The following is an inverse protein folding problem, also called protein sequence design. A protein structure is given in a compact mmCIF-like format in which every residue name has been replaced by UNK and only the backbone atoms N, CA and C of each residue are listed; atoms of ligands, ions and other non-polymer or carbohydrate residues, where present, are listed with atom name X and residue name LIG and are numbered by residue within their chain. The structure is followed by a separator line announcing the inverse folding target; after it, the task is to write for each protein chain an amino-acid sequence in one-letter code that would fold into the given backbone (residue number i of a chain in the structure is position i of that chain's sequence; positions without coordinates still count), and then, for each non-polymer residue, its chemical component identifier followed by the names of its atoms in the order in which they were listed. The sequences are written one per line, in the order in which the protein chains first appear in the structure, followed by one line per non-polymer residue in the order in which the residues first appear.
data_IF_728173882837
#
_entry.id   IF_728173882837
#
_cell.length_a   1.000
_cell.length_b   1.000
_cell.length_c   1.000
_cell.angle_alpha   90.00
_cell.angle_beta   90.00
_cell.angle_gamma   90.00
#
_symmetry.space_group_name_H-M   'P 1'
#
loop_
_entity.id
_entity.type
_entity.pdbx_description
1 polymer ?
#
# COMPACT_ATOMS: atom_id res chain seq x y z
N UNK A 1 17.87 39.33 6.77
CA UNK A 1 18.36 37.39 8.10
C UNK A 1 16.83 36.37 8.22
N UNK A 2 15.76 36.81 7.73
CA UNK A 2 14.83 36.24 7.67
C UNK A 2 14.71 34.94 6.13
N UNK A 3 15.25 35.73 5.44
CA UNK A 3 15.21 34.89 3.96
C UNK A 3 15.88 34.02 3.43
N UNK A 4 17.06 34.14 4.21
CA UNK A 4 18.24 32.96 4.03
C UNK A 4 18.07 31.52 4.92
N UNK A 5 16.93 31.60 5.95
CA UNK A 5 16.55 30.28 6.88
C UNK A 5 15.30 29.76 6.48
N UNK A 6 14.66 30.59 5.75
CA UNK A 6 13.45 30.06 4.44
C UNK A 6 13.82 28.82 3.15
N UNK A 7 15.25 29.82 2.71
CA UNK A 7 15.90 29.16 1.53
C UNK A 7 16.42 27.23 2.02
N UNK A 8 16.89 27.68 3.05
CA UNK A 8 17.52 26.18 3.83
C UNK A 8 16.53 25.42 4.59
N UNK A 9 15.53 25.48 4.41
CA UNK A 9 14.38 24.89 5.16
C UNK A 9 13.66 24.05 3.56
N UNK A 10 13.87 24.61 2.80
CA UNK A 10 13.22 24.03 1.52
C UNK A 10 13.91 23.51 0.96
N UNK A 11 15.47 23.90 0.52
CA UNK A 11 16.54 22.57 0.34
C UNK A 11 16.57 21.75 0.95
N UNK A 12 16.45 21.34 2.41
CA UNK A 12 16.86 20.52 3.19
C UNK A 12 15.43 19.71 3.34
N UNK A 13 14.20 19.99 2.85
CA UNK A 13 12.72 19.38 2.58
C UNK A 13 12.74 18.18 1.52
N UNK A 14 13.72 19.15 0.39
CA UNK A 14 13.73 18.25 -1.16
C UNK A 14 15.08 16.93 -1.13
N UNK A 15 15.87 17.53 -0.16
CA UNK A 15 16.62 16.62 0.17
C UNK A 15 16.59 15.07 0.56
N UNK A 16 15.52 15.24 2.26
CA UNK A 16 15.42 14.55 3.02
C UNK A 16 14.32 13.68 2.25
N UNK A 17 12.92 14.25 1.25
CA UNK A 17 12.24 13.25 0.21
C UNK A 17 12.69 12.82 -0.52
N UNK A 18 14.15 12.91 -1.19
CA UNK A 18 14.84 12.58 -2.55
C UNK A 18 15.42 11.13 -1.72
N UNK A 19 16.07 11.27 -0.45
CA UNK A 19 16.62 10.29 0.21
C UNK A 19 15.70 9.22 1.15
N UNK A 20 14.54 9.49 1.21
CA UNK A 20 13.57 8.89 1.62
C UNK A 20 12.99 8.05 0.38
N UNK A 21 12.85 8.30 -0.75
CA UNK A 21 12.53 7.73 -1.75
C UNK A 21 13.75 6.76 -2.63
N UNK A 22 15.31 6.74 -2.77
CA UNK A 22 15.62 6.09 -2.36
C UNK A 22 16.11 4.92 -1.65
N UNK A 23 15.94 5.36 -0.48
CA UNK A 23 15.54 4.13 0.78
C UNK A 23 14.77 3.12 0.58
N UNK A 24 13.06 3.62 -0.14
CA UNK A 24 12.44 3.20 0.01
C UNK A 24 12.50 1.79 -1.24
N UNK A 25 13.09 2.34 -2.25
CA UNK A 25 13.51 1.87 -3.65
C UNK A 25 14.86 0.58 -3.88
N UNK A 26 15.13 1.01 -2.55
CA UNK A 26 16.02 0.29 -2.18
C UNK A 26 15.52 -1.27 -0.92
N UNK A 27 15.00 -0.84 -0.02
CA UNK A 27 13.73 -1.97 0.40
C UNK A 27 13.09 -2.65 -0.06
N UNK A 28 11.97 -1.79 -1.35
CA UNK A 28 11.18 -2.53 -2.59
C UNK A 28 12.45 -3.73 -2.88
N UNK A 29 13.49 -3.53 -3.93
CA UNK A 29 14.19 -4.11 -4.20
C UNK A 29 15.12 -5.57 -3.28
N UNK A 30 15.43 -5.34 -2.28
CA UNK A 30 15.48 -6.30 -1.19
C UNK A 30 14.30 -7.13 -1.39
N UNK A 31 13.40 -6.86 -0.59
CA UNK A 31 12.28 -7.58 -0.55
C UNK A 31 11.62 -8.07 -1.68
N UNK A 32 11.99 -8.12 -2.79
CA UNK A 32 11.61 -8.68 -4.25
C UNK A 32 12.65 -9.36 -4.46
N UNK A 33 14.23 -9.11 -4.43
CA UNK A 33 14.50 -10.22 -4.55
C UNK A 33 14.58 -11.83 -3.80
N UNK A 34 13.52 -11.84 -2.58
CA UNK A 34 13.67 -12.71 -1.80
C UNK A 34 12.25 -13.69 -2.25
N UNK A 35 12.12 -14.58 -2.20
CA UNK A 35 10.68 -15.55 -1.89
C UNK A 35 9.91 -15.30 -0.85
N UNK A 36 8.67 -14.62 -0.88
CA UNK A 36 7.65 -14.54 0.67
C UNK A 36 7.64 -14.79 1.65
N UNK A 37 7.97 -16.46 1.50
CA UNK A 37 8.27 -17.34 2.79
C UNK A 37 9.51 -16.84 3.83
N UNK A 38 10.53 -16.21 3.14
CA UNK A 38 12.08 -15.51 3.71
C UNK A 38 11.59 -14.40 4.78
N UNK A 39 10.03 -13.80 4.72
CA UNK A 39 9.76 -13.35 5.66
C UNK A 39 8.58 -13.41 6.75
N UNK A 40 8.38 -15.18 6.98
CA UNK A 40 7.89 -15.27 7.80
C UNK A 40 8.38 -15.42 9.50
N UNK A 41 10.20 -14.72 9.30
CA UNK A 41 10.12 -15.21 10.97
C UNK A 41 10.65 -13.90 10.94
N UNK A 42 10.84 -13.61 12.71
CA UNK A 42 10.66 -12.59 13.16
C UNK A 42 11.25 -11.32 12.64
N UNK A 43 12.80 -11.13 12.40
CA UNK A 43 13.61 -9.92 11.61
C UNK A 43 13.44 -9.80 10.59
N UNK A 44 13.03 -10.68 9.98
CA UNK A 44 12.87 -10.77 8.36
C UNK A 44 11.42 -10.03 8.33
N UNK A 45 10.20 -10.24 9.35
CA UNK A 45 8.81 -9.99 9.08
C UNK A 45 9.15 -8.57 9.35
N UNK A 46 9.98 -7.89 10.26
CA UNK A 46 10.08 -6.37 10.30
C UNK A 46 10.38 -5.63 9.27
N UNK A 47 11.13 -6.45 8.58
CA UNK A 47 12.12 -5.81 7.27
C UNK A 47 10.53 -5.38 6.44
N UNK A 48 10.11 -6.62 6.56
CA UNK A 48 8.88 -6.87 5.22
C UNK A 48 7.67 -6.08 5.78
N UNK A 49 7.76 -5.56 6.82
CA UNK A 49 6.14 -4.51 7.20
C UNK A 49 6.98 -3.08 7.01
N UNK A 50 8.27 -2.93 7.50
CA UNK A 50 8.77 -1.70 7.31
C UNK A 50 9.03 -1.51 5.40
N UNK A 51 9.32 -2.19 4.88
CA UNK A 51 9.08 -2.01 3.27
C UNK A 51 7.61 -1.89 2.73
N UNK A 52 6.70 -2.74 3.36
CA UNK A 52 5.05 -2.60 3.11
C UNK A 52 4.44 -1.67 3.43
N UNK A 53 4.94 -1.02 4.78
CA UNK A 53 3.85 0.45 5.08
C UNK A 53 4.34 1.67 3.76
N UNK A 54 6.02 1.56 3.88
CA UNK A 54 6.68 3.21 3.34
C UNK A 54 5.74 2.89 1.60
N UNK A 55 6.67 1.44 1.26
CA UNK A 55 6.34 0.80 -0.35
C UNK A 55 4.79 1.47 -0.61
N UNK A 56 3.49 1.07 0.37
CA UNK A 56 2.67 1.79 0.17
C UNK A 56 2.25 3.15 0.13
N UNK A 57 3.08 3.62 0.95
CA UNK A 57 2.84 4.75 1.07
C UNK A 57 3.65 5.76 -0.29
N UNK A 58 4.69 5.11 -0.40
CA UNK A 58 5.22 6.04 -1.70
C UNK A 58 4.52 5.29 -2.81
N UNK A 59 4.22 4.13 -3.14
CA UNK A 59 3.09 3.81 -4.48
C UNK A 59 1.99 4.52 -4.51
N UNK A 60 1.38 4.80 -3.71
CA UNK A 60 0.24 5.75 -3.42
C UNK A 60 0.44 7.23 -4.33
N UNK A 61 1.53 7.94 -3.66
CA UNK A 61 2.08 9.30 -4.02
C UNK A 61 1.86 8.94 -6.10
N UNK A 62 2.92 7.80 -6.26
CA UNK A 62 2.96 7.76 -8.09
C UNK A 62 1.72 6.63 -8.22
N UNK A 63 0.94 6.57 -7.95
CA UNK A 63 -0.45 5.43 -8.33
C UNK A 63 0.34 4.18 -9.10
N UNK A 64 1.28 3.24 -8.66
CA UNK A 64 1.47 3.01 -9.21
C UNK A 64 1.38 1.50 -8.25
N UNK A 65 1.25 0.00 -8.53
CA UNK A 65 0.98 -1.27 -8.52
C UNK A 65 2.59 -1.38 -8.14
N UNK A 66 2.69 -2.00 -6.45
CA UNK A 66 4.24 -2.45 -6.34
C UNK A 66 3.75 -3.88 -5.83
N UNK A 67 5.24 -4.42 -6.13
CA UNK A 67 5.20 -6.20 -5.73
C UNK A 67 4.53 -6.60 -4.51
N UNK A 68 4.36 -6.13 -3.21
CA UNK A 68 3.48 -6.56 -2.38
C UNK A 68 2.12 -6.80 -2.59
N UNK A 69 1.54 -6.49 -3.83
CA UNK A 69 0.17 -6.62 -4.47
C UNK A 69 0.13 -8.12 -5.08
N UNK A 70 1.13 -8.74 -4.99
CA UNK A 70 1.36 -10.23 -5.30
C UNK A 70 0.08 -11.09 -4.67
N UNK A 71 -0.71 -12.56 -4.53
CA UNK A 71 -1.10 -13.01 -3.79
C UNK A 71 -0.27 -13.77 -2.41
N UNK A 72 0.72 -14.32 -2.94
CA UNK A 72 1.72 -14.59 -2.11
C UNK A 72 2.23 -13.80 -1.12
N UNK A 73 2.65 -12.92 -1.61
CA UNK A 73 3.27 -11.26 -0.40
C UNK A 73 2.16 -11.19 0.64
N UNK A 74 0.52 -11.27 0.20
CA UNK A 74 -0.20 -11.07 0.96
C UNK A 74 -0.48 -12.35 2.51
N UNK A 75 -0.18 -12.93 1.99
CA UNK A 75 -0.80 -14.28 2.65
C UNK A 75 0.76 -15.05 3.07
N UNK A 76 1.72 -14.95 2.76
CA UNK A 76 2.85 -15.97 2.91
C UNK A 76 3.48 -15.33 4.07
N UNK A 77 3.57 -14.15 4.16
CA UNK A 77 4.73 -13.72 5.39
C UNK A 77 3.93 -13.78 6.52
N UNK A 78 2.62 -14.05 6.63
CA UNK A 78 1.92 -13.88 7.67
C UNK A 78 1.34 -15.39 7.94
N UNK A 79 1.88 -16.71 7.28
CA UNK A 79 1.83 -17.97 8.12
C UNK A 79 1.85 -17.97 8.92
N UNK A 80 2.99 -17.69 10.41
CA UNK A 80 2.95 -17.48 11.76
C UNK A 80 2.25 -16.63 12.37
N UNK A 81 1.68 -16.18 12.21
CA UNK A 81 1.37 -14.28 12.23
C UNK A 81 0.20 -14.09 12.25
N UNK A 82 -0.94 -13.70 13.23
CA UNK A 82 -2.33 -13.33 12.89
C UNK A 82 -1.84 -11.54 12.67
N UNK A 83 -2.40 -10.84 11.88
CA UNK A 83 -3.00 -9.76 11.04
C UNK A 83 -3.55 -9.38 12.10
N UNK A 84 -3.03 -8.02 12.52
CA UNK A 84 -3.88 -7.02 13.00
C UNK A 84 -4.79 -5.78 11.72
N UNK A 85 -5.51 -5.27 12.51
CA UNK A 85 -6.49 -4.42 11.59
C UNK A 85 -5.53 -3.27 10.46
N UNK A 86 -4.73 -2.88 10.94
CA UNK A 86 -3.14 -1.91 10.12
C UNK A 86 -2.80 -2.87 9.03
N UNK A 87 -2.53 -4.34 9.58
CA UNK A 87 -2.54 -4.98 8.35
C UNK A 87 -3.50 -5.47 7.42
N UNK A 88 -4.25 -5.68 7.74
CA UNK A 88 -5.66 -5.67 6.96
C UNK A 88 -5.86 -4.63 5.97
N UNK A 89 -6.15 -3.57 6.28
CA UNK A 89 -6.05 -2.06 6.17
C UNK A 89 -5.38 -2.02 4.62
N UNK A 90 -3.79 -2.42 5.27
CA UNK A 90 -2.64 -1.89 4.10
C UNK A 90 -2.67 -3.15 2.98
N UNK A 91 -3.80 -4.42 3.28
CA UNK A 91 -3.77 -5.44 2.15
C UNK A 91 -4.48 -4.86 0.98
N UNK A 92 -6.02 -4.40 1.67
CA UNK A 92 -7.25 -3.49 0.81
C UNK A 92 -6.04 -2.50 -0.23
N UNK A 93 -5.52 -1.76 0.84
CA UNK A 93 -5.25 -0.23 -0.11
C UNK A 93 -4.03 -0.95 -1.24
N UNK A 94 -2.62 -1.56 -0.99
CA UNK A 94 -2.01 -2.67 -1.73
C UNK A 94 -3.18 -3.11 -3.02
N UNK A 95 -4.12 -3.45 -3.24
CA UNK A 95 -4.85 -3.79 -3.80
C UNK A 95 -5.69 -2.94 -4.67
N UNK A 96 -6.16 -1.77 -4.19
CA UNK A 96 -6.07 -0.24 -4.39
C UNK A 96 -5.68 0.53 -5.62
N UNK A 97 -3.90 0.39 -4.82
CA UNK A 97 -3.18 0.68 -6.17
C UNK A 97 -3.04 0.12 -7.49
N UNK A 98 -3.41 -1.40 -7.72
CA UNK A 98 -3.25 -1.79 -8.85
C UNK A 98 -4.95 -1.61 -9.33
N UNK A 99 -5.31 -1.32 -9.03
CA UNK A 99 -6.73 -0.63 -9.53
C UNK A 99 -6.65 1.22 -10.13
N UNK A 100 -5.58 1.83 -9.35
CA UNK A 100 -5.68 2.91 -9.37
C UNK A 100 -4.48 2.92 -10.66
N UNK A 101 -3.54 2.30 -10.59
CA UNK A 101 -2.32 2.15 -12.47
C UNK A 101 -3.42 1.84 -13.43
N UNK A 102 -4.70 0.71 -13.15
CA UNK A 102 -5.18 0.44 -14.45
C UNK A 102 -5.69 1.51 -14.60
N UNK A 103 -6.82 2.43 -14.07
CA UNK A 103 -6.93 3.60 -13.96
C UNK A 103 -6.40 4.50 -15.64
N UNK A 104 -5.44 4.68 -14.49
CA UNK A 104 -4.13 5.70 -15.28
C UNK A 104 -3.66 4.74 -17.11
N UNK A 105 -3.99 3.87 -16.88
CA UNK A 105 -3.78 3.11 -18.15
C UNK A 105 -5.18 3.15 -19.11
N UNK A 106 -6.09 2.79 -18.49
CA UNK A 106 -7.54 2.95 -19.38
C UNK A 106 -7.68 4.29 -19.66
N UNK A 107 -7.66 5.17 -18.68
CA UNK A 107 -8.14 6.73 -19.14
C UNK A 107 -7.13 7.46 -20.35
N UNK A 108 -6.46 6.52 -20.67
CA UNK A 108 -5.32 7.18 -21.62
C UNK A 108 -5.50 6.69 -23.15
N UNK A 109 -5.81 5.48 -23.10
CA UNK A 109 -5.86 4.45 -24.01
C UNK A 109 -7.16 5.00 -25.05
N UNK A 110 -6.88 4.72 -26.74
CA UNK A 110 -8.05 4.39 -27.50
C UNK A 110 -9.26 3.32 -26.81
N UNK A 111 -10.19 3.33 -26.85
CA UNK A 111 -11.88 2.63 -26.71
C UNK A 111 -11.58 1.68 -28.01
N UNK A 112 -11.07 0.25 -27.34
CA UNK A 112 -11.22 -1.33 -28.24
C UNK A 112 -11.49 -2.03 -27.81
N UNK A 113 -11.62 -3.61 -28.18
CA UNK A 113 -12.90 -4.30 -27.49
C UNK A 113 -11.73 -4.90 -26.19
N UNK A 114 -10.04 -5.01 -26.37
CA UNK A 114 -9.67 -5.27 -25.35
C UNK A 114 -9.50 -4.18 -23.62
N UNK A 115 -9.71 -2.73 -24.47
CA UNK A 115 -9.72 -1.75 -23.66
C UNK A 115 -11.49 -2.18 -23.05
N UNK A 116 -12.26 -2.83 -23.88
CA UNK A 116 -13.49 -2.64 -22.98
C UNK A 116 -13.45 -4.31 -21.94
N UNK A 117 -12.78 -4.58 -22.38
CA UNK A 117 -12.66 -6.28 -21.28
C UNK A 117 -12.12 -6.36 -20.02
N UNK A 118 -10.69 -4.86 -20.00
CA UNK A 118 -10.27 -4.17 -19.36
C UNK A 118 -11.30 -3.31 -17.83
N UNK A 119 -12.00 -2.31 -19.08
CA UNK A 119 -12.85 -1.75 -17.91
C UNK A 119 -13.82 -2.76 -17.04
N UNK A 120 -14.21 -3.96 -17.68
CA UNK A 120 -15.25 -4.88 -17.39
C UNK A 120 -14.61 -5.42 -16.29
N UNK A 121 -13.26 -5.87 -15.99
CA UNK A 121 -12.53 -6.25 -14.76
C UNK A 121 -11.99 -5.35 -13.81
N UNK A 122 -11.77 -4.15 -14.45
CA UNK A 122 -11.29 -2.81 -13.43
C UNK A 122 -12.89 -2.46 -12.87
N UNK A 123 -13.78 -2.60 -12.99
CA UNK A 123 -15.19 -2.15 -12.79
C UNK A 123 -15.36 -3.48 -11.56
N UNK A 124 -15.62 -4.58 -11.45
CA UNK A 124 -15.35 -5.78 -10.93
C UNK A 124 -13.95 -5.69 -9.81
N UNK A 125 -12.99 -5.37 -9.81
CA UNK A 125 -12.11 -5.22 -9.01
C UNK A 125 -12.46 -3.93 -7.91
N UNK A 126 -12.62 -2.94 -8.34
CA UNK A 126 -13.24 -1.77 -7.73
C UNK A 126 -14.30 -2.38 -6.68
N UNK A 127 -15.43 -2.64 -7.44
CA UNK A 127 -16.19 -3.11 -6.63
C UNK A 127 -15.87 -4.47 -5.31
N UNK A 128 -14.98 -5.43 -5.74
CA UNK A 128 -14.65 -5.94 -4.65
C UNK A 128 -13.81 -4.97 -3.49
N UNK A 129 -13.07 -4.25 -3.91
CA UNK A 129 -12.11 -3.47 -3.06
C UNK A 129 -12.95 -2.34 -2.00
N UNK A 130 -13.92 -2.25 -2.71
CA UNK A 130 -14.80 -0.70 -2.19
C UNK A 130 -15.61 -1.84 -0.97
N UNK A 131 -15.97 -3.35 -1.04
CA UNK A 131 -16.87 -4.67 -0.43
C UNK A 131 -15.76 -4.71 0.80
N UNK A 132 -14.48 -5.07 0.64
CA UNK A 132 -13.33 -5.27 1.65
C UNK A 132 -13.62 -4.25 2.66
N UNK A 133 -12.81 -2.68 2.03
CA UNK A 133 -12.68 -1.80 2.99
C UNK A 133 -14.29 -1.75 3.30
N UNK A 134 -15.18 -1.26 3.24
CA UNK A 134 -16.30 -1.36 3.52
C UNK A 134 -16.27 -2.59 5.37
N UNK A 135 -16.16 -3.51 4.68
CA UNK A 135 -16.12 -4.88 5.94
C UNK A 135 -14.99 -4.45 6.76
N UNK A 136 -14.41 -4.03 6.34
CA UNK A 136 -13.01 -3.89 7.36
C UNK A 136 -13.28 -2.63 8.32
N UNK A 137 -13.97 -1.93 8.12
CA UNK A 137 -14.05 -0.80 8.69
C UNK A 137 -15.52 -0.88 9.42
N UNK A 138 -16.24 -1.90 9.43
CA UNK A 138 -17.52 -1.84 10.10
C UNK A 138 -17.10 -3.03 11.00
N UNK A 139 -16.03 -4.25 10.93
CA UNK A 139 -15.70 -4.59 12.02
C UNK A 139 -14.37 -4.00 12.58
N UNK A 140 -13.88 -3.08 12.30
CA UNK A 140 -13.04 -2.40 13.04
C UNK A 140 -13.79 -1.24 14.39
N UNK A 141 -14.85 -1.11 13.79
CA UNK A 141 -15.76 -0.14 14.32
C UNK A 141 -16.55 -0.84 15.52
N UNK A 142 -17.05 -1.87 14.78
CA UNK A 142 -17.77 -3.07 15.98
C UNK A 142 -16.13 -3.01 17.28
N UNK A 143 -15.14 -3.79 16.84
CA UNK A 143 -14.17 -4.11 17.70
C UNK A 143 -13.57 -2.35 18.57
N UNK A 144 -13.74 -1.46 17.95
CA UNK A 144 -13.30 -0.54 19.08
C UNK A 144 -14.45 0.11 20.01
N UNK A 145 -15.80 0.09 19.55
CA UNK A 145 -16.96 0.33 20.25
C UNK A 145 -17.05 -0.60 21.56
N UNK A 146 -16.64 -2.13 21.15
CA UNK A 146 -16.80 -2.77 22.36
C UNK A 146 -15.42 -3.02 23.54
N UNK A 147 -14.40 -1.92 23.27
CA UNK A 147 -13.38 -2.09 23.52
C UNK A 147 -13.54 -0.97 24.70
N UNK A 148 -13.86 0.27 24.03
CA UNK A 148 -13.97 1.22 24.55
C UNK A 148 -15.44 2.19 24.70
N UNK A 149 -16.32 1.78 25.23
CA UNK A 149 -17.62 2.13 25.17
C UNK A 149 -17.77 3.62 26.34
N UNK A 150 -18.34 4.63 25.35
CA UNK A 150 -18.76 5.62 25.55
C UNK A 150 -19.57 5.47 26.68
N UNK A 151 -18.86 5.95 27.99
CA UNK A 151 -19.89 6.04 28.75
C UNK A 151 -20.48 7.19 28.75
N UNK A 152 -22.12 7.63 28.74
CA UNK A 152 -22.52 8.66 28.44
C UNK A 152 -23.06 9.84 30.05
#
# INVERSE_FOLDING_TARGET
MKEAVRNCCESGSHAAANNWKGHIRGLLSLVHQHPPAAFSHAGAHEVFLECRYNGVTSALSNRKAIFPSRPGCISVPWKTRQKDAIDTAMDILVKFLGVLEEWDLLSTRKFTEETLRRVRVFKYQRSMIDHELLMWYSSFVSVFEHAYPIEA
#
